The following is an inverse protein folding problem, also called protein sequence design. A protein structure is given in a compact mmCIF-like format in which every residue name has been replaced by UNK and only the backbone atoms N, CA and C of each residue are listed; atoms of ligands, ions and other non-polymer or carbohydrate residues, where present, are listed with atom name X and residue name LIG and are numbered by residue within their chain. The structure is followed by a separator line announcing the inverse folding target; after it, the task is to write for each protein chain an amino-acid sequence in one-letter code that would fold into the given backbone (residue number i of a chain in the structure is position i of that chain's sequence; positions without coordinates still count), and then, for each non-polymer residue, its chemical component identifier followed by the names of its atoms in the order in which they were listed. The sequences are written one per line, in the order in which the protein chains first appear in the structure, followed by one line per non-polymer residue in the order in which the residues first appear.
data_IF_228146204340
#
_entry.id   IF_228146204340
#
_cell.length_a   1.000
_cell.length_b   1.000
_cell.length_c   1.000
_cell.angle_alpha   90.00
_cell.angle_beta   90.00
_cell.angle_gamma   90.00
#
_symmetry.space_group_name_H-M   'P 1'
#
loop_
_entity.id
_entity.type
_entity.pdbx_description
1 polymer ?
#
# COMPACT_ATOMS: atom_id res chain seq x y z
N UNK A 1 12.09 0.03 -3.93
CA UNK A 1 10.85 0.63 -2.23
C UNK A 1 9.94 -0.66 -2.08
N UNK A 2 10.20 -1.68 -3.20
CA UNK A 2 8.92 -2.68 -2.71
C UNK A 2 9.05 -3.80 -1.46
N UNK A 3 10.26 -4.02 -1.19
CA UNK A 3 10.04 -4.80 0.33
C UNK A 3 9.92 -3.95 1.64
N UNK A 4 9.55 -2.71 1.95
CA UNK A 4 9.18 -2.37 2.44
C UNK A 4 7.83 -2.57 3.34
N UNK A 5 6.88 -2.68 2.11
CA UNK A 5 5.17 -3.09 1.96
C UNK A 5 5.72 -4.69 2.93
N UNK A 6 6.10 -5.85 1.97
CA UNK A 6 6.62 -6.56 2.51
C UNK A 6 6.86 -7.06 3.87
N UNK A 7 7.89 -6.40 4.48
CA UNK A 7 8.47 -6.23 5.75
C UNK A 7 7.48 -5.46 7.12
N UNK A 8 6.37 -4.74 6.65
CA UNK A 8 5.44 -4.15 7.18
C UNK A 8 4.43 -4.99 7.67
N UNK A 9 4.16 -5.73 6.68
CA UNK A 9 3.01 -6.55 6.27
C UNK A 9 1.75 -6.03 6.27
N UNK A 10 1.86 -5.44 5.03
CA UNK A 10 0.71 -4.38 4.99
C UNK A 10 0.72 -4.10 3.46
N UNK A 11 0.04 -4.36 2.45
CA UNK A 11 -0.06 -4.35 1.05
C UNK A 11 0.13 -2.65 0.64
N UNK A 12 0.87 -3.16 -0.56
CA UNK A 12 1.67 -2.01 -1.40
C UNK A 12 -0.10 -0.65 -1.31
N UNK A 13 0.45 0.24 -2.05
CA UNK A 13 -0.85 1.69 -2.28
C UNK A 13 -1.89 1.24 -3.66
N UNK A 14 -1.04 0.91 -4.23
CA UNK A 14 -1.95 0.28 -5.32
C UNK A 14 -2.74 -0.76 -5.80
N UNK A 15 -2.41 -2.19 -4.75
CA UNK A 15 -3.34 -3.28 -4.21
C UNK A 15 -4.28 -2.25 -3.30
N UNK A 16 -3.69 -1.81 -2.59
CA UNK A 16 -5.18 -1.04 -1.42
C UNK A 16 -6.28 -0.61 -1.83
N UNK A 17 -5.69 0.62 -3.15
CA UNK A 17 -6.53 1.33 -3.73
C UNK A 17 -7.78 0.67 -4.73
N UNK A 18 -7.10 -0.42 -5.63
CA UNK A 18 -7.69 -1.11 -6.24
C UNK A 18 -8.71 -2.09 -5.46
N UNK A 19 -8.59 -2.45 -4.62
CA UNK A 19 -9.26 -3.56 -3.64
C UNK A 19 -10.47 -2.44 -3.43
N UNK A 20 -10.12 -1.36 -2.19
CA UNK A 20 -11.09 -0.22 -2.34
C UNK A 20 -12.33 0.31 -3.50
N UNK A 21 -11.28 0.13 -4.39
CA UNK A 21 -12.71 0.50 -5.88
C UNK A 21 -13.25 -0.59 -5.62
N UNK A 22 -13.00 -1.40 -5.87
CA UNK A 22 -13.69 -2.94 -6.11
C UNK A 22 -14.80 -3.27 -4.93
N UNK A 23 -14.18 -2.67 -3.78
CA UNK A 23 -15.51 -3.21 -2.91
C UNK A 23 -16.72 -1.63 -2.72
N UNK A 24 -16.28 -0.90 -3.40
CA UNK A 24 -17.00 0.54 -3.96
C UNK A 24 -18.23 0.61 -5.05
N UNK A 25 -17.27 -0.78 -5.49
CA UNK A 25 -18.09 -0.94 -6.82
C UNK A 25 -19.59 -1.88 -6.63
N UNK A 26 -19.08 -2.90 -5.42
CA UNK A 26 -20.20 -3.48 -4.91
C UNK A 26 -21.07 -3.19 -3.92
N UNK A 27 -20.69 -1.27 -2.94
CA UNK A 27 -21.66 -1.03 -2.41
C UNK A 27 -22.05 -0.22 -3.56
N UNK A 28 -21.76 0.18 -4.92
CA UNK A 28 -22.88 0.97 -5.17
C UNK A 28 -23.74 0.34 -6.45
N UNK A 29 -23.70 -1.23 -6.72
CA UNK A 29 -24.98 -2.43 -6.90
C UNK A 29 -25.64 -2.73 -6.00
N UNK A 30 -24.96 -2.69 -5.13
CA UNK A 30 -26.17 -3.59 -3.95
C UNK A 30 -26.60 -2.35 -2.64
N UNK A 31 -26.42 -1.27 -2.48
CA UNK A 31 -26.45 -0.28 -1.63
C UNK A 31 -27.86 0.80 -2.16
N UNK A 32 -28.80 0.63 -2.00
CA UNK A 32 -29.84 1.81 -2.60
C UNK A 32 -29.45 3.37 -2.14
N UNK A 33 -29.03 3.17 -0.78
CA UNK A 33 -28.66 4.50 -0.37
C UNK A 33 -27.12 5.05 -1.25
N UNK A 34 -26.61 4.15 -1.67
CA UNK A 34 -25.74 4.78 -2.68
C UNK A 34 -25.71 5.77 -3.98
N UNK A 35 -25.03 7.02 -3.74
CA UNK A 35 -25.09 8.09 -4.30
C UNK A 35 -25.09 7.97 -6.06
N UNK A 36 -24.52 6.47 -6.15
CA UNK A 36 -24.54 5.91 -7.10
C UNK A 36 -25.16 4.93 -8.08
N UNK A 37 -26.37 4.30 -7.65
CA UNK A 37 -27.03 3.41 -7.09
C UNK A 37 -27.69 3.38 -8.55
N UNK A 38 -28.21 2.37 -9.03
CA UNK A 38 -28.84 2.08 -10.20
C UNK A 38 -28.56 2.54 -11.58
N UNK A 39 -27.25 3.17 -11.43
CA UNK A 39 -26.49 4.25 -12.27
C UNK A 39 -25.48 3.62 -13.57
N UNK A 40 -25.67 3.23 -14.89
CA UNK A 40 -25.23 2.57 -15.59
C UNK A 40 -24.27 3.56 -16.28
N UNK A 41 -22.88 2.79 -16.93
CA UNK A 41 -22.08 3.29 -17.50
C UNK A 41 -21.95 4.40 -18.24
N UNK A 42 -21.47 5.72 -18.54
CA UNK A 42 -21.49 6.82 -19.60
C UNK A 42 -20.78 6.63 -20.47
N UNK A 43 -21.48 7.25 -21.45
CA UNK A 43 -20.39 6.86 -22.94
C UNK A 43 -19.70 7.72 -22.83
N UNK A 44 -18.14 7.76 -22.99
CA UNK A 44 -16.92 7.92 -22.77
C UNK A 44 -16.87 9.41 -23.90
N UNK A 45 -16.55 10.29 -23.55
CA UNK A 45 -16.47 11.54 -24.46
C UNK A 45 -15.45 11.39 -25.27
N UNK A 46 -14.06 10.72 -24.36
CA UNK A 46 -12.49 11.11 -24.60
C UNK A 46 -12.14 9.66 -24.40
N UNK A 47 -11.36 8.94 -24.92
CA UNK A 47 -10.89 7.72 -24.83
C UNK A 47 -9.62 8.02 -23.40
N UNK A 48 -9.58 9.17 -23.17
CA UNK A 48 -8.23 9.02 -21.72
C UNK A 48 -9.60 8.74 -20.59
N UNK A 49 -10.59 9.32 -20.69
CA UNK A 49 -11.48 9.23 -19.37
C UNK A 49 -12.12 7.66 -19.08
N UNK A 50 -11.71 7.29 -18.27
CA UNK A 50 -12.16 5.87 -17.63
C UNK A 50 -12.55 6.36 -16.53
N UNK A 51 -14.01 6.24 -16.86
CA UNK A 51 -14.88 5.79 -15.43
C UNK A 51 -15.23 5.42 -14.51
N UNK A 52 -14.95 5.41 -13.31
CA UNK A 52 -15.23 4.21 -12.16
C UNK A 52 -16.10 3.22 -12.53
N UNK A 53 -17.25 3.57 -12.91
CA UNK A 53 -18.22 2.48 -13.44
C UNK A 53 -17.76 1.29 -14.55
N UNK A 54 -17.24 1.65 -15.56
CA UNK A 54 -16.73 1.18 -16.94
C UNK A 54 -15.15 0.34 -16.44
N UNK A 55 -14.43 1.06 -15.47
CA UNK A 55 -12.88 0.35 -15.20
C UNK A 55 -13.27 -0.45 -13.92
N UNK A 56 -13.78 -0.43 -12.89
CA UNK A 56 -13.71 -1.17 -11.60
C UNK A 56 -15.17 -2.23 -12.02
N UNK A 57 -14.79 -3.14 -11.36
CA UNK A 57 -15.37 -4.76 -10.99
C UNK A 57 -15.72 -5.18 -9.60
N UNK A 58 -16.53 -5.59 -9.50
CA UNK A 58 -17.06 -6.32 -8.16
C UNK A 58 -16.11 -7.44 -7.87
N UNK A 59 -15.78 -7.09 -6.46
CA UNK A 59 -14.96 -8.24 -6.08
C UNK A 59 -15.59 -9.64 -6.02
N UNK A 60 -15.34 -11.11 -5.93
CA UNK A 60 -16.06 -12.15 -6.22
C UNK A 60 -15.26 -12.54 -4.90
N UNK A 61 -14.61 -11.86 -4.46
CA UNK A 61 -13.99 -12.91 -2.94
C UNK A 61 -13.92 -11.90 -1.84
N UNK A 62 -13.60 -12.65 -1.02
CA UNK A 62 -13.34 -11.53 0.44
C UNK A 62 -12.18 -10.20 0.04
N UNK A 63 -12.39 -9.17 0.87
CA UNK A 63 -11.52 -8.10 0.52
C UNK A 63 -10.00 -8.68 0.66
N UNK A 64 -9.53 -9.42 2.31
CA UNK A 64 -8.63 -10.09 2.28
C UNK A 64 -7.76 -10.54 1.39
N UNK A 65 -8.88 -11.76 0.93
CA UNK A 65 -7.70 -13.06 0.09
C UNK A 65 -7.60 -11.97 -1.25
N UNK A 66 -8.79 -11.16 -2.08
CA UNK A 66 -8.51 -10.44 -3.08
C UNK A 66 -7.01 -9.92 -3.00
N UNK A 67 -7.03 -9.08 -2.21
CA UNK A 67 -5.49 -8.10 -1.58
C UNK A 67 -4.06 -9.35 -1.68
N UNK A 68 -4.22 -10.18 -0.66
CA UNK A 68 -3.38 -11.24 -1.34
C UNK A 68 -2.90 -11.66 -2.22
N UNK A 69 -3.85 -12.64 -3.04
CA UNK A 69 -3.93 -12.02 -4.53
C UNK A 69 -3.24 -11.44 -5.43
N UNK A 70 -3.64 -10.36 -5.11
CA UNK A 70 -3.26 -8.83 -6.43
C UNK A 70 -2.01 -8.46 -5.92
N UNK A 71 -1.24 -8.85 -4.71
CA UNK A 71 -0.21 -8.42 -3.55
C UNK A 71 0.68 -9.42 -3.98
N UNK A 72 0.44 -10.48 -4.58
CA UNK A 72 0.94 -11.80 -4.68
C UNK A 72 1.76 -11.57 -6.28
N UNK A 73 0.47 -11.26 -7.14
CA UNK A 73 1.09 -10.83 -8.73
C UNK A 73 2.02 -10.08 -8.62
N UNK A 74 1.54 -8.81 -8.21
CA UNK A 74 2.46 -7.30 -8.02
C UNK A 74 3.57 -7.93 -7.97
N UNK A 75 4.31 -8.92 -6.92
CA UNK A 75 5.47 -8.87 -6.57
C UNK A 75 5.91 -10.03 -7.09
N UNK A 76 5.42 -11.16 -8.30
CA UNK A 76 5.74 -11.87 -8.86
C UNK A 76 6.23 -11.30 -10.14
N UNK A 77 5.33 -10.08 -10.79
CA UNK A 77 5.43 -9.14 -11.98
C UNK A 77 6.88 -8.70 -11.97
N UNK A 78 7.54 -7.99 -11.04
CA UNK A 78 8.32 -7.12 -10.69
C UNK A 78 9.94 -7.89 -10.23
N UNK A 79 10.26 -8.64 -9.58
CA UNK A 79 11.14 -9.62 -9.28
C UNK A 79 10.94 -11.05 -9.15
N UNK A 80 11.76 -11.76 -9.81
CA UNK A 80 11.26 -13.16 -10.30
C UNK A 80 12.18 -14.30 -9.21
N UNK A 81 12.03 -13.54 -8.17
CA UNK A 81 12.99 -14.47 -7.12
C UNK A 81 12.53 -13.70 -5.87
N UNK A 82 11.41 -14.68 -4.75
CA UNK A 82 11.23 -14.03 -3.58
C UNK A 82 11.89 -14.61 -2.18
N UNK A 83 12.27 -13.88 -1.70
CA UNK A 83 12.71 -14.16 -0.07
C UNK A 83 11.84 -14.49 0.77
N UNK A 84 10.37 -13.48 0.97
CA UNK A 84 9.04 -13.76 1.51
C UNK A 84 7.93 -13.93 1.20
N UNK A 85 7.18 -14.47 1.52
CA UNK A 85 5.52 -14.16 0.88
C UNK A 85 4.80 -13.17 1.35
N UNK A 86 3.96 -12.22 0.83
CA UNK A 86 3.00 -11.71 1.13
C UNK A 86 1.89 -12.32 2.46
N UNK A 87 2.08 -11.44 3.68
CA UNK A 87 1.18 -11.85 4.71
C UNK A 87 0.57 -10.39 5.13
N UNK A 88 -0.52 -10.24 4.86
CA UNK A 88 -1.36 -9.15 5.56
C UNK A 88 -1.32 -9.38 7.06
N UNK A 89 -0.51 -9.02 7.70
CA UNK A 89 -0.42 -9.14 9.35
C UNK A 89 0.67 -7.94 10.20
N UNK A 90 0.10 -7.12 10.30
CA UNK A 90 1.68 -6.49 11.18
C UNK A 90 2.32 -7.62 12.31
N UNK A 91 4.11 -7.19 12.03
CA UNK A 91 5.29 -7.60 12.45
C UNK A 91 4.97 -8.10 14.01
N UNK A 92 5.60 -8.26 14.84
CA UNK A 92 5.60 -8.68 16.44
C UNK A 92 6.13 -7.67 16.95
N UNK A 93 5.40 -7.21 17.73
CA UNK A 93 5.74 -5.91 18.67
C UNK A 93 5.25 -4.91 17.87
N UNK A 94 3.87 -4.86 17.32
CA UNK A 94 3.59 -3.59 16.91
C UNK A 94 2.20 -3.24 18.12
N UNK A 95 2.23 -3.59 19.28
CA UNK A 95 1.15 -3.44 20.38
C UNK A 95 2.24 -3.18 21.46
N UNK A 96 3.60 -2.67 21.10
CA UNK A 96 4.80 -2.04 21.88
C UNK A 96 4.69 -0.45 22.15
N UNK A 97 5.22 -0.09 23.08
CA UNK A 97 5.31 1.21 23.16
C UNK A 97 6.19 2.42 21.77
N UNK A 98 5.43 3.54 21.89
CA UNK A 98 6.04 4.35 20.79
C UNK A 98 7.82 3.80 20.55
N UNK A 99 8.17 4.43 21.58
CA UNK A 99 9.67 4.31 21.32
C UNK A 99 9.98 3.17 20.77
N UNK A 100 9.65 2.28 21.30
CA UNK A 100 10.42 0.63 21.07
C UNK A 100 9.71 0.16 19.69
N UNK A 101 8.61 0.42 18.76
CA UNK A 101 7.84 0.04 18.00
C UNK A 101 8.96 1.31 16.91
N UNK A 102 9.20 2.38 17.15
CA UNK A 102 9.71 2.63 16.69
C UNK A 102 11.23 2.47 16.00
N UNK A 103 12.03 1.96 16.84
CA UNK A 103 13.24 1.91 17.01
C UNK A 103 13.51 0.05 16.08
N UNK A 104 12.31 -1.02 16.24
CA UNK A 104 12.50 -1.95 15.32
C UNK A 104 11.68 -1.59 14.46
N UNK A 105 11.02 -0.77 13.95
CA UNK A 105 10.37 -0.32 12.79
C UNK A 105 11.58 0.16 11.87
N UNK A 106 12.21 0.78 12.40
CA UNK A 106 13.37 1.48 11.56
C UNK A 106 14.62 0.00 11.21
N UNK A 107 14.99 -0.58 12.36
CA UNK A 107 15.31 -1.79 11.99
C UNK A 107 15.14 -2.30 10.79
N UNK A 108 13.91 -2.80 10.79
CA UNK A 108 12.81 -3.75 9.71
C UNK A 108 13.50 -3.10 8.23
N UNK A 109 12.65 -1.86 8.41
CA UNK A 109 13.07 -0.70 7.11
C UNK A 109 14.54 -0.87 6.79
N UNK A 110 15.44 -0.88 7.65
CA UNK A 110 16.96 -0.73 7.03
C UNK A 110 16.90 0.89 7.08
N UNK A 111 16.47 1.79 7.75
CA UNK A 111 16.39 3.03 8.19
C UNK A 111 16.77 3.84 9.20
N UNK A 112 17.96 4.02 9.65
CA UNK A 112 18.37 4.64 11.47
C UNK A 112 18.60 6.12 11.10
N UNK A 113 18.94 6.93 12.63
CA UNK A 113 19.05 8.08 12.34
C UNK A 113 20.64 8.35 12.06
N UNK A 114 21.02 8.33 10.82
CA UNK A 114 22.35 8.96 9.84
C UNK A 114 22.14 10.24 9.78
N UNK A 115 23.22 10.64 9.28
CA UNK A 115 23.19 12.19 9.58
C UNK A 115 22.82 12.49 7.69
N UNK A 116 22.48 11.77 7.01
CA UNK A 116 22.11 11.79 5.62
C UNK A 116 20.17 11.54 5.70
N UNK A 117 19.58 10.60 6.88
CA UNK A 117 19.01 10.58 6.80
C UNK A 117 17.92 12.03 8.16
N UNK A 118 18.83 12.18 8.93
CA UNK A 118 18.24 13.14 9.81
C UNK A 118 18.26 14.33 8.47
N UNK A 119 19.03 15.00 7.73
CA UNK A 119 18.84 15.93 6.75
C UNK A 119 17.95 16.21 5.90
N UNK A 120 17.56 14.70 5.30
CA UNK A 120 16.36 14.32 4.75
C UNK A 120 14.72 14.68 5.82
N UNK A 121 14.60 14.39 7.25
CA UNK A 121 13.61 14.73 7.88
C UNK A 121 13.47 16.06 8.08
N UNK A 122 14.49 16.90 8.16
CA UNK A 122 14.73 18.16 8.13
C UNK A 122 15.38 18.33 9.85
N UNK A 123 15.84 17.48 10.52
CA UNK A 123 16.24 17.63 11.89
C UNK A 123 17.66 17.96 12.08
N UNK A 124 18.68 18.31 10.69
CA UNK A 124 19.86 18.62 10.88
C UNK A 124 20.17 19.56 9.90
N UNK A 125 21.30 20.20 10.09
CA UNK A 125 22.31 21.15 9.35
C UNK A 125 23.30 20.83 8.24
N UNK A 126 23.22 21.46 7.07
CA UNK A 126 23.42 21.30 6.22
C UNK A 126 24.48 20.60 5.75
N UNK A 127 25.80 20.36 6.54
CA UNK A 127 26.88 19.95 6.67
C UNK A 127 26.37 18.58 7.05
N UNK A 128 26.71 17.95 5.83
CA UNK A 128 26.78 16.34 5.70
C UNK A 128 28.35 15.25 6.33
N UNK A 129 29.68 15.73 6.43
CA UNK A 129 30.73 15.32 6.80
C UNK A 129 30.83 15.02 8.05
N UNK A 130 31.72 14.00 7.97
CA UNK A 130 31.86 13.18 9.45
C UNK A 130 32.92 13.64 9.65
N UNK A 131 33.25 14.39 11.11
CA UNK A 131 34.71 14.20 11.66
C UNK A 131 35.41 12.95 11.22
N UNK A 132 36.49 12.97 10.40
CA UNK A 132 37.26 12.02 10.74
C UNK A 132 38.38 11.95 11.83
N UNK A 133 37.77 10.73 12.64
CA UNK A 133 39.02 10.68 13.91
C UNK A 133 39.83 9.83 13.43
#
# INVERSE_FOLDING_TARGET
MDNVYLLAGIPPPPVRRLISSKIERGKQKRDTRHPMYGQNDPTSRLKSRKSFLKITEELTETPLLSRLNEWKKLITDTNGKKWLEPVERLPPGNNLDWPVWKTLNRLRVGVGRTKENMRKWGYGDQDITCISM
#
